data_IF_595456538669
#
_entry.id   IF_595456538669
#
_cell.length_a   1.000
_cell.length_b   1.000
_cell.length_c   1.000
_cell.angle_alpha   90.00
_cell.angle_beta   90.00
_cell.angle_gamma   90.00
#
_symmetry.space_group_name_H-M   'P 1'
#
loop_
_entity.id
_entity.type
_entity.pdbx_description
1 polymer ?
#
# COMPACT_ATOMS: atom_id res chain seq x y z
N UNK A 1 -6.15 -8.96 19.95
CA UNK A 1 -6.44 -7.63 18.61
C UNK A 1 -5.92 -6.82 19.40
N UNK A 2 -4.71 -6.41 18.37
CA UNK A 2 -3.66 -5.31 17.94
C UNK A 2 -4.40 -3.87 17.55
N UNK A 3 -5.31 -3.89 16.92
CA UNK A 3 -6.31 -2.72 16.94
C UNK A 3 -6.44 -2.49 15.16
N UNK A 4 -7.40 -1.58 14.71
CA UNK A 4 -8.37 -1.43 13.76
C UNK A 4 -7.51 -0.76 12.33
N UNK A 5 -7.45 -1.51 11.37
CA UNK A 5 -6.56 -0.95 9.90
C UNK A 5 -7.55 -0.07 9.25
N UNK A 6 -7.30 1.44 9.37
CA UNK A 6 -8.63 2.34 8.71
C UNK A 6 -8.34 1.85 6.65
N UNK A 7 -9.79 2.28 7.03
CA UNK A 7 -10.04 1.59 5.64
C UNK A 7 -8.86 2.70 3.99
N UNK A 8 -8.29 1.72 3.13
CA UNK A 8 -7.68 2.05 2.15
C UNK A 8 -7.79 2.07 0.88
N UNK A 9 -7.32 2.60 -0.09
CA UNK A 9 -7.54 2.25 -1.50
C UNK A 9 -5.98 1.50 -1.76
N UNK A 10 -6.67 0.20 -2.63
CA UNK A 10 -5.55 -0.36 -3.10
C UNK A 10 -5.16 0.31 -4.77
N UNK A 11 -4.32 0.70 -5.25
CA UNK A 11 -4.36 0.76 -6.71
C UNK A 11 -2.36 0.22 -7.43
N UNK A 12 -2.90 0.08 -8.49
CA UNK A 12 -2.05 -0.86 -9.89
C UNK A 12 -2.10 0.33 -10.94
N UNK A 13 -1.09 0.66 -11.92
CA UNK A 13 -1.00 0.94 -12.95
C UNK A 13 -0.61 -0.53 -14.11
N UNK A 14 -2.21 -0.25 -14.99
CA UNK A 14 -2.28 -1.51 -15.87
C UNK A 14 -1.31 -1.28 -17.16
N UNK A 15 0.18 -1.51 -17.20
CA UNK A 15 1.09 -1.47 -18.17
C UNK A 15 1.66 -2.79 -18.04
N UNK A 16 1.83 -3.26 -19.31
CA UNK A 16 2.69 -4.44 -19.21
C UNK A 16 4.14 -4.46 -18.96
N UNK A 17 4.60 -5.85 -18.26
CA UNK A 17 6.07 -5.84 -17.85
C UNK A 17 6.19 -7.02 -17.25
N UNK A 18 7.44 -7.64 -17.70
CA UNK A 18 8.46 -8.74 -17.54
C UNK A 18 8.43 -9.66 -15.86
N UNK A 19 8.02 -8.38 -15.47
CA UNK A 19 8.14 -8.34 -13.66
C UNK A 19 6.69 -9.09 -13.02
N UNK A 20 5.61 -9.16 -14.39
CA UNK A 20 4.65 -9.78 -13.85
C UNK A 20 4.42 -10.86 -14.74
N UNK A 21 4.02 -12.19 -14.24
CA UNK A 21 3.65 -13.38 -14.52
C UNK A 21 2.45 -13.51 -14.92
N UNK A 22 1.64 -12.67 -14.98
CA UNK A 22 -0.01 -13.06 -14.69
C UNK A 22 -0.93 -11.97 -16.00
N UNK A 23 -2.15 -12.52 -16.62
CA UNK A 23 -2.43 -11.50 -17.29
C UNK A 23 -3.21 -10.17 -17.55
N UNK A 24 -3.37 -9.50 -18.19
CA UNK A 24 -3.95 -8.31 -17.95
C UNK A 24 -4.00 -7.09 -16.84
N UNK A 25 -2.65 -7.42 -16.31
CA UNK A 25 -2.13 -6.57 -14.88
C UNK A 25 -3.34 -5.26 -13.98
N UNK A 26 -4.46 -5.78 -14.11
CA UNK A 26 -5.73 -5.19 -13.71
C UNK A 26 -6.23 -5.79 -12.16
N UNK A 27 -5.00 -6.67 -11.77
CA UNK A 27 -5.33 -6.67 -10.19
C UNK A 27 -4.74 -5.73 -9.25
N UNK A 28 -4.76 -5.13 -8.53
CA UNK A 28 -4.04 -3.90 -7.53
C UNK A 28 -3.26 -4.88 -6.40
N UNK A 29 -3.81 -6.28 -6.01
CA UNK A 29 -3.23 -7.31 -4.93
C UNK A 29 -2.11 -8.37 -5.30
N UNK A 30 -3.22 -8.40 -6.81
CA UNK A 30 -2.08 -9.18 -7.34
C UNK A 30 -0.42 -8.49 -7.81
N UNK A 31 -0.71 -7.64 -8.45
CA UNK A 31 0.35 -6.78 -8.65
C UNK A 31 1.41 -6.20 -7.69
N UNK A 32 0.79 -6.37 -6.25
CA UNK A 32 1.73 -6.05 -4.48
C UNK A 32 2.20 -7.46 -4.41
N UNK A 33 1.93 -8.37 -4.65
CA UNK A 33 2.24 -9.56 -4.19
C UNK A 33 3.46 -10.19 -5.29
N UNK A 34 3.41 -9.93 -6.30
CA UNK A 34 4.77 -10.14 -6.95
C UNK A 34 5.75 -9.43 -6.76
N UNK A 35 5.56 -7.82 -7.04
CA UNK A 35 6.44 -7.28 -7.02
C UNK A 35 6.47 -6.90 -5.68
N UNK A 36 6.23 -6.77 -4.36
CA UNK A 36 6.68 -6.28 -3.22
C UNK A 36 8.20 -7.04 -2.59
N UNK A 37 8.69 -7.96 -3.05
CA UNK A 37 9.58 -8.62 -2.65
C UNK A 37 10.84 -7.49 -3.27
N UNK A 38 11.40 -7.33 -4.38
CA UNK A 38 11.68 -6.44 -4.98
C UNK A 38 11.24 -5.04 -4.51
N UNK A 39 10.25 -4.55 -4.38
CA UNK A 39 10.41 -3.00 -3.56
C UNK A 39 11.14 -3.21 -2.31
N UNK A 40 10.72 -4.51 -1.21
CA UNK A 40 11.45 -4.85 0.08
C UNK A 40 12.86 -4.32 -0.01
N UNK A 41 13.90 -4.98 -0.89
CA UNK A 41 14.84 -5.34 -1.22
C UNK A 41 15.46 -4.24 -1.65
N UNK A 42 15.03 -2.88 -2.77
CA UNK A 42 15.54 -1.78 -3.01
C UNK A 42 15.62 -0.83 -2.08
N UNK A 43 14.41 -0.89 -0.47
CA UNK A 43 14.25 -0.49 0.19
C UNK A 43 15.51 -0.31 1.05
N UNK A 44 15.81 -1.97 1.06
CA UNK A 44 17.29 -2.73 2.40
C UNK A 44 18.57 -2.03 2.03
N UNK A 45 18.19 -2.14 0.09
CA UNK A 45 19.91 -1.49 -0.31
C UNK A 45 19.71 0.45 0.09
N UNK A 46 19.15 0.73 -0.19
CA UNK A 46 18.61 2.43 0.16
C UNK A 46 19.07 2.83 1.16
N UNK A 47 19.15 1.45 2.14
CA UNK A 47 19.09 2.24 3.57
C UNK A 47 20.50 1.58 4.36
N UNK A 48 21.12 0.77 2.98
CA UNK A 48 22.21 0.21 3.10
C UNK A 48 22.27 -1.72 4.32
N UNK A 49 20.89 -1.96 4.48
CA UNK A 49 20.52 -3.05 5.23
C UNK A 49 21.31 -4.44 4.53
N UNK A 50 22.16 -4.66 3.27
CA UNK A 50 22.31 -5.70 2.65
C UNK A 50 23.38 -5.58 3.01
N UNK A 51 23.96 -6.88 3.47
CA UNK A 51 25.36 -7.40 3.55
C UNK A 51 25.16 -8.93 2.91
N UNK A 52 26.44 -9.30 2.53
CA UNK A 52 26.85 -10.60 2.00
C UNK A 52 25.50 -11.59 1.34
N UNK A 53 24.87 -10.72 0.59
CA UNK A 53 23.68 -11.61 0.05
C UNK A 53 22.45 -11.65 1.00
N UNK A 54 22.50 -11.19 1.90
CA UNK A 54 21.65 -11.36 2.64
C UNK A 54 21.08 -9.99 3.29
N UNK A 55 19.84 -9.40 3.54
CA UNK A 55 19.24 -7.89 3.77
C UNK A 55 18.10 -8.61 4.95
N UNK A 56 18.41 -7.50 5.98
CA UNK A 56 18.08 -7.50 7.20
C UNK A 56 16.98 -6.43 7.86
N UNK A 57 15.59 -6.66 7.87
CA UNK A 57 14.74 -6.36 8.58
C UNK A 57 15.41 -5.00 9.29
N UNK A 58 14.45 -3.43 9.39
CA UNK A 58 14.81 -2.48 10.40
C UNK A 58 15.29 -3.00 11.74
N UNK A 59 16.67 -2.79 12.21
CA UNK A 59 16.58 -2.76 13.65
C UNK A 59 16.51 -1.63 14.58
N UNK A 60 15.77 -1.62 15.46
CA UNK A 60 15.12 -0.67 16.66
C UNK A 60 15.59 -0.58 17.98
N UNK A 61 16.08 -1.87 17.97
CA UNK A 61 16.28 -2.20 19.44
C UNK A 61 17.77 -2.20 19.82
N UNK A 62 18.52 -1.69 20.79
CA UNK A 62 19.62 -1.64 21.79
C UNK A 62 20.16 -2.97 21.84
N UNK A 63 19.28 -3.79 21.80
CA UNK A 63 19.92 -5.28 21.90
C UNK A 63 18.27 -6.20 21.12
N UNK A 64 19.63 -7.09 20.07
CA UNK A 64 19.02 -8.02 19.05
C UNK A 64 18.94 -9.39 19.47
N UNK A 65 17.88 -9.95 20.11
CA UNK A 65 17.96 -11.39 20.34
C UNK A 65 17.96 -12.40 18.60
N UNK A 66 18.99 -12.86 18.39
CA UNK A 66 19.13 -13.97 17.66
C UNK A 66 17.93 -14.75 16.48
N UNK A 67 17.45 -15.35 17.67
CA UNK A 67 16.06 -16.10 17.17
C UNK A 67 14.54 -15.33 16.93
N UNK A 68 14.69 -13.88 16.56
CA UNK A 68 13.87 -12.93 16.78
C UNK A 68 14.15 -12.08 15.33
N UNK A 69 15.40 -12.05 14.92
CA UNK A 69 15.72 -11.12 14.15
C UNK A 69 15.23 -11.96 12.76
N UNK A 70 14.65 -10.78 11.83
CA UNK A 70 14.19 -11.30 10.45
C UNK A 70 15.34 -10.76 9.24
N UNK A 71 15.02 -11.27 8.15
CA UNK A 71 16.08 -11.56 7.05
C UNK A 71 15.49 -12.30 6.23
N UNK A 72 15.72 -11.79 4.66
CA UNK A 72 15.97 -12.75 3.94
C UNK A 72 16.92 -12.70 2.64
N UNK A 73 17.31 -14.12 2.02
CA UNK A 73 18.61 -14.04 1.03
C UNK A 73 17.98 -13.27 -0.15
N UNK A 74 18.78 -12.31 -0.67
CA UNK A 74 18.53 -11.72 -2.00
C UNK A 74 18.59 -12.50 -3.21
N UNK A 75 18.98 -13.49 -3.36
CA UNK A 75 18.77 -14.66 -3.99
C UNK A 75 17.48 -14.88 -4.50
N UNK A 76 16.84 -15.56 -3.18
CA UNK A 76 14.69 -16.05 -3.13
C UNK A 76 13.93 -15.00 -3.82
N UNK A 77 15.02 -13.94 -3.58
CA UNK A 77 13.60 -12.43 -3.90
C UNK A 77 14.00 -12.55 -5.07
N UNK A 78 14.77 -12.95 -6.00
CA UNK A 78 15.32 -12.73 -7.52
C UNK A 78 15.71 -14.26 -8.45
N UNK A 79 14.70 -15.08 -7.47
CA UNK A 79 15.01 -16.29 -8.20
C UNK A 79 14.12 -16.76 -9.99
N UNK A 80 12.84 -15.46 -9.80
CA UNK A 80 11.99 -15.76 -10.55
C UNK A 80 12.29 -14.87 -11.63
N UNK A 81 12.62 -13.30 -11.34
CA UNK A 81 13.11 -11.76 -11.76
C UNK A 81 14.44 -11.60 -12.65
N UNK A 82 15.30 -12.83 -12.22
CA UNK A 82 16.45 -12.96 -12.88
C UNK A 82 17.73 -12.19 -11.60
N UNK A 83 18.52 -10.90 -12.41
CA UNK A 83 19.43 -10.31 -11.29
C UNK A 83 18.91 -8.83 -10.66
N UNK A 84 19.06 -8.51 -10.16
CA UNK A 84 18.70 -7.07 -9.47
C UNK A 84 19.34 -6.29 -10.58
N UNK A 85 20.28 -6.24 -11.44
CA UNK A 85 20.72 -5.03 -13.00
C UNK A 85 19.52 -5.17 -13.62
N UNK A 86 18.80 -6.82 -13.75
CA UNK A 86 18.10 -6.75 -14.76
C UNK A 86 16.65 -6.07 -14.42
N UNK A 87 15.97 -6.41 -13.26
CA UNK A 87 14.93 -5.82 -12.63
C UNK A 87 15.03 -3.92 -12.85
N UNK A 88 16.36 -3.59 -12.43
CA UNK A 88 16.80 -2.16 -12.84
C UNK A 88 16.54 -1.55 -14.28
N UNK A 89 16.80 -1.98 -14.90
CA UNK A 89 16.89 -1.72 -16.61
C UNK A 89 15.37 -2.26 -16.65
N UNK A 90 14.74 -3.09 -16.41
CA UNK A 90 13.25 -3.29 -16.84
C UNK A 90 12.47 -1.91 -16.32
N UNK A 91 12.79 -1.43 -14.81
CA UNK A 91 12.00 -0.30 -14.35
C UNK A 91 12.43 0.94 -14.71
N UNK A 92 14.07 0.62 -15.33
CA UNK A 92 14.12 2.12 -15.45
C UNK A 92 13.56 3.07 -16.76
N UNK A 93 13.13 2.73 -17.80
CA UNK A 93 12.29 3.11 -18.88
C UNK A 93 11.09 2.56 -18.66
N UNK A 94 10.74 2.30 -17.60
CA UNK A 94 9.52 2.06 -17.36
C UNK A 94 8.01 3.44 -16.88
N UNK A 95 7.44 3.56 -17.74
CA UNK A 95 6.66 4.81 -18.17
C UNK A 95 5.66 4.49 -16.86
N UNK A 96 5.15 3.29 -16.17
CA UNK A 96 4.21 3.05 -15.09
C UNK A 96 4.89 3.34 -13.73
N UNK A 97 6.39 3.89 -13.65
CA UNK A 97 7.19 3.66 -12.70
C UNK A 97 6.38 5.30 -11.64
N UNK A 98 6.04 5.45 -11.16
CA UNK A 98 5.28 6.59 -10.62
C UNK A 98 6.39 7.13 -9.18
N UNK A 99 7.21 5.94 -9.02
CA UNK A 99 8.16 6.41 -7.69
C UNK A 99 9.55 7.33 -8.74
N UNK A 100 9.80 7.12 -10.02
CA UNK A 100 10.86 7.71 -10.96
C UNK A 100 10.82 9.24 -10.54
N UNK A 101 9.75 9.64 -10.35
CA UNK A 101 9.48 11.45 -9.99
C UNK A 101 10.36 11.71 -8.87
N UNK A 102 10.13 10.73 -7.31
CA UNK A 102 10.81 11.13 -6.53
C UNK A 102 12.39 10.22 -6.39
N UNK A 103 12.86 9.34 -7.15
CA UNK A 103 13.35 8.71 -6.81
C UNK A 103 14.13 8.13 -8.39
N UNK A 104 15.16 8.31 -8.56
CA UNK A 104 15.24 8.23 -10.11
C UNK A 104 15.40 6.90 -10.24
N UNK A 105 15.97 6.47 -9.03
CA UNK A 105 16.73 4.79 -9.15
C UNK A 105 15.36 3.50 -8.58
N UNK A 106 14.38 4.45 -8.32
CA UNK A 106 13.22 3.54 -8.20
C UNK A 106 12.83 2.61 -8.57
N UNK A 107 12.34 1.91 -7.93
CA UNK A 107 11.81 0.18 -8.74
C UNK A 107 10.57 -0.02 -8.72
N UNK A 108 10.22 -0.58 -9.56
CA UNK A 108 8.48 -1.07 -9.26
C UNK A 108 7.43 -0.27 -8.94
N UNK A 109 7.45 0.87 -9.14
CA UNK A 109 6.74 2.12 -8.93
C UNK A 109 5.37 2.08 -9.36
N UNK A 110 5.09 1.21 -9.76
CA UNK A 110 3.51 0.78 -10.06
C UNK A 110 2.47 0.48 -9.76
N UNK A 111 2.73 0.39 -8.41
CA UNK A 111 1.41 -0.12 -7.33
C UNK A 111 1.90 0.90 -6.01
N UNK A 112 0.45 1.00 -4.65
CA UNK A 112 0.64 1.10 -3.92
C UNK A 112 -0.61 0.99 -2.91
N UNK A 113 -0.39 1.36 -2.17
CA UNK A 113 -1.41 1.51 -1.04
C UNK A 113 -1.77 3.30 -0.55
N UNK A 114 -2.64 3.67 -0.54
CA UNK A 114 -3.60 4.64 0.19
C UNK A 114 -4.05 4.88 1.26
N UNK A 115 -3.91 4.79 2.93
CA UNK A 115 -4.73 4.72 3.71
C UNK A 115 -5.96 6.18 3.42
N UNK A 116 -6.90 5.83 3.86
CA UNK A 116 -7.76 7.28 4.42
C UNK A 116 -7.78 8.52 5.01
N UNK A 117 -7.02 7.52 6.32
CA UNK A 117 -6.27 8.90 7.59
C UNK A 117 -4.82 8.30 6.67
N UNK A 118 -4.08 9.70 7.69
CA UNK A 118 -2.39 9.74 7.81
C UNK A 118 -1.62 8.50 8.62
N UNK A 119 -2.19 7.31 8.29
CA UNK A 119 -1.49 6.11 9.20
C UNK A 119 -0.22 5.75 8.10
N UNK A 120 0.65 4.96 8.99
CA UNK A 120 0.99 3.87 8.94
C UNK A 120 0.50 2.85 8.44
N UNK A 121 -0.20 1.98 7.98
CA UNK A 121 -0.55 0.35 7.49
C UNK A 121 0.25 -0.39 8.57
N UNK A 122 -0.71 -1.25 9.46
CA UNK A 122 0.10 -1.92 10.79
C UNK A 122 0.85 -2.58 10.26
N UNK A 123 1.29 -3.09 8.37
CA UNK A 123 1.97 -4.13 8.22
C UNK A 123 3.33 -4.11 8.75
N UNK A 124 3.85 -3.30 9.09
CA UNK A 124 5.19 -2.67 9.29
C UNK A 124 5.80 -1.96 10.31
N UNK A 125 4.74 -1.50 11.43
CA UNK A 125 4.84 -0.29 12.44
C UNK A 125 3.96 -1.37 13.75
N UNK A 126 5.00 -2.02 14.78
CA UNK A 126 4.61 -2.17 16.02
C UNK A 126 3.37 -1.62 16.67
N UNK A 127 3.99 -0.38 16.53
CA UNK A 127 2.33 0.71 17.11
C UNK A 127 2.18 1.65 15.73
N UNK A 128 0.11 1.23 16.04
CA UNK A 128 -0.55 2.07 14.88
C UNK A 128 -0.55 3.81 15.29
N UNK A 129 0.47 4.67 14.80
CA UNK A 129 0.28 5.76 14.58
C UNK A 129 -1.59 6.41 14.29
N UNK A 130 -2.16 7.34 15.50
CA UNK A 130 -3.17 8.00 15.26
C UNK A 130 -3.63 8.59 14.65
N UNK A 131 -3.48 8.96 13.07
CA UNK A 131 -3.43 9.72 12.37
C UNK A 131 -4.35 10.39 12.54
N UNK A 132 -4.02 12.45 12.43
CA UNK A 132 -4.82 13.57 12.50
C UNK A 132 -6.20 13.93 11.98
N UNK A 133 -5.36 12.87 10.73
CA UNK A 133 -6.45 13.40 9.54
C UNK A 133 -6.88 12.75 8.62
N UNK A 134 -8.33 13.18 8.29
CA UNK A 134 -8.76 12.40 7.56
C UNK A 134 -9.61 12.74 6.31
N UNK A 135 -8.93 12.35 5.06
CA UNK A 135 -9.03 12.69 3.58
C UNK A 135 -10.53 12.74 3.12
N UNK A 136 -11.50 11.79 4.00
CA UNK A 136 -13.06 11.72 4.09
C UNK A 136 -13.95 13.05 4.31
N UNK A 137 -12.65 13.61 5.59
CA UNK A 137 -13.54 15.03 6.18
C UNK A 137 -13.13 15.83 5.69
N UNK A 138 -11.63 15.72 4.60
CA UNK A 138 -11.26 17.05 4.11
C UNK A 138 -11.91 16.89 2.54
N UNK A 139 -12.37 16.01 2.32
CA UNK A 139 -12.63 15.81 0.88
C UNK A 139 -14.06 16.81 1.04
N UNK A 140 -15.16 16.72 2.03
CA UNK A 140 -16.38 17.39 2.53
C UNK A 140 -16.22 18.85 2.22
N UNK A 141 -15.65 18.96 3.00
CA UNK A 141 -14.70 20.09 3.07
C UNK A 141 -14.57 20.73 1.98
N UNK A 142 -13.80 20.49 1.24
CA UNK A 142 -13.54 20.73 -0.61
C UNK A 142 -14.90 20.92 -1.22
N UNK A 143 -15.75 20.04 -1.19
CA UNK A 143 -17.69 20.03 -1.92
C UNK A 143 -18.22 21.03 -1.06
N UNK A 144 -17.95 21.40 0.17
CA UNK A 144 -18.77 22.67 0.82
C UNK A 144 -18.88 23.64 -0.61
N UNK A 145 -16.88 23.92 -0.46
CA UNK A 145 -16.60 25.41 -0.81
C UNK A 145 -16.89 25.57 -2.74
N UNK A 146 -16.54 24.32 -2.94
CA UNK A 146 -16.69 23.71 -4.87
C UNK A 146 -17.93 23.28 -5.27
N UNK A 147 -18.99 23.93 -5.73
CA UNK A 147 -20.20 23.33 -6.26
C UNK A 147 -20.05 22.92 -7.87
N UNK A 148 -18.85 23.55 -8.64
CA UNK A 148 -18.87 23.23 -9.76
C UNK A 148 -18.11 21.78 -9.47
N UNK A 149 -17.20 21.60 -8.80
CA UNK A 149 -16.33 20.09 -8.56
C UNK A 149 -17.41 18.93 -8.20
N UNK A 150 -18.68 19.45 -7.02
CA UNK A 150 -19.62 18.56 -6.86
C UNK A 150 -20.11 18.10 -8.55
N UNK A 151 -20.83 19.20 -9.11
CA UNK A 151 -21.72 18.97 -10.36
C UNK A 151 -20.55 17.97 -11.14
N UNK A 152 -19.56 18.47 -11.65
CA UNK A 152 -18.76 17.00 -12.47
C UNK A 152 -18.28 16.10 -11.70
N UNK A 153 -18.37 15.92 -10.38
CA UNK A 153 -18.50 14.44 -9.77
C UNK A 153 -19.55 13.81 -10.07
N UNK A 154 -20.92 14.60 -9.58
CA UNK A 154 -22.57 13.62 -9.77
C UNK A 154 -22.43 13.43 -11.16
N UNK A 155 -21.77 14.06 -11.92
CA UNK A 155 -21.98 14.04 -13.49
C UNK A 155 -21.16 12.47 -14.05
N UNK A 156 -19.77 12.40 -13.50
CA UNK A 156 -18.88 11.58 -13.81
C UNK A 156 -18.72 9.92 -13.21
N UNK A 157 -19.50 10.29 -11.86
CA UNK A 157 -19.45 9.17 -10.15
C UNK A 157 -20.81 8.40 -10.22
N UNK A 158 -20.81 7.93 -9.39
CA UNK A 158 -21.84 6.97 -8.41
C UNK A 158 -22.12 8.14 -7.37
N UNK A 159 -23.42 8.31 -7.25
CA UNK A 159 -23.71 8.92 -6.71
C UNK A 159 -23.65 8.64 -5.32
N UNK A 160 -22.96 8.85 -4.10
CA UNK A 160 -22.81 8.09 -2.79
C UNK A 160 -22.95 9.65 -1.48
N UNK A 161 -23.75 9.02 -0.61
CA UNK A 161 -22.88 9.85 0.61
C UNK A 161 -22.38 8.76 1.93
N UNK A 162 -21.47 9.03 2.14
CA UNK A 162 -20.60 10.66 1.90
C UNK A 162 -19.67 10.04 0.29
N UNK A 163 -19.65 11.57 -0.23
CA UNK A 163 -18.88 11.15 -1.99
C UNK A 163 -18.06 10.23 -2.14
N UNK A 164 -17.03 9.94 -1.19
CA UNK A 164 -15.83 9.30 -0.95
C UNK A 164 -15.82 8.06 -2.28
N UNK A 165 -16.89 7.30 -1.36
CA UNK A 165 -17.49 6.17 -1.87
C UNK A 165 -17.72 5.91 -3.33
N UNK A 166 -18.21 6.97 -3.92
CA UNK A 166 -18.61 7.13 -4.96
C UNK A 166 -17.52 7.42 -6.37
N UNK A 167 -16.52 7.98 -5.96
CA UNK A 167 -15.21 8.19 -6.14
C UNK A 167 -14.27 6.78 -6.94
N UNK A 168 -14.29 5.93 -5.62
CA UNK A 168 -13.96 4.47 -5.88
C UNK A 168 -14.41 3.16 -6.04
N UNK A 169 -15.78 3.21 -6.72
CA UNK A 169 -16.82 1.95 -6.72
C UNK A 169 -16.42 1.54 -7.92
N UNK A 170 -15.92 2.40 -9.12
CA UNK A 170 -15.07 2.04 -10.39
C UNK A 170 -13.72 1.55 -10.54
N UNK A 171 -13.31 0.57 -10.43
CA UNK A 171 -12.25 -0.22 -10.44
C UNK A 171 -11.04 0.20 -11.28
N UNK A 172 -11.62 0.59 -12.45
CA UNK A 172 -10.96 0.93 -13.41
C UNK A 172 -11.47 2.36 -14.19
N UNK A 173 -11.53 3.80 -13.70
CA UNK A 173 -12.19 4.73 -13.71
C UNK A 173 -11.39 5.40 -15.22
N UNK A 174 -12.60 5.55 -16.13
CA UNK A 174 -12.32 6.17 -17.53
C UNK A 174 -10.98 7.55 -17.13
N UNK A 175 -10.53 7.72 -18.48
CA UNK A 175 -9.45 8.83 -18.02
C UNK A 175 -10.48 10.20 -17.74
N UNK A 176 -12.00 10.52 -18.09
CA UNK A 176 -12.65 11.66 -17.27
C UNK A 176 -12.25 11.29 -16.02
N UNK A 177 -12.73 10.51 -15.41
CA UNK A 177 -12.71 10.09 -14.05
C UNK A 177 -11.51 10.45 -13.50
N UNK A 178 -10.64 9.73 -13.90
CA UNK A 178 -9.19 10.00 -13.51
C UNK A 178 -8.13 11.35 -13.22
N UNK A 179 -8.99 12.08 -14.25
CA UNK A 179 -8.61 13.98 -14.18
C UNK A 179 -9.46 14.39 -13.18
N UNK A 180 -10.45 13.87 -13.07
CA UNK A 180 -11.75 14.99 -11.62
C UNK A 180 -10.88 13.95 -10.44
N UNK A 181 -10.43 12.65 -10.55
CA UNK A 181 -10.00 12.26 -8.72
C UNK A 181 -8.75 13.07 -8.63
N UNK A 182 -7.79 13.39 -9.87
CA UNK A 182 -6.56 13.74 -9.77
C UNK A 182 -7.18 15.35 -8.71
N UNK A 183 -7.76 16.05 -9.32
CA UNK A 183 -8.09 17.25 -8.99
C UNK A 183 -8.84 17.36 -7.57
N UNK A 184 -9.65 16.30 -7.16
CA UNK A 184 -10.19 16.03 -5.76
C UNK A 184 -9.00 15.76 -4.77
N UNK A 185 -8.15 14.78 -5.12
CA UNK A 185 -6.96 14.87 -4.57
C UNK A 185 -6.18 16.07 -4.60
N UNK A 186 -6.01 16.67 -5.28
CA UNK A 186 -4.66 17.82 -5.41
C UNK A 186 -5.48 18.95 -4.67
N UNK A 187 -6.95 19.10 -4.49
CA UNK A 187 -7.46 20.00 -3.76
C UNK A 187 -7.69 19.37 -2.21
N UNK A 188 -7.18 18.07 -2.42
CA UNK A 188 -7.37 17.26 -0.57
C UNK A 188 -6.01 17.98 -0.37
N UNK A 189 -4.98 17.50 -0.73
CA UNK A 189 -3.45 17.58 0.04
C UNK A 189 -3.35 19.14 -0.31
N UNK A 190 -3.78 19.99 -1.03
CA UNK A 190 -3.32 21.36 -0.54
C UNK A 190 -4.18 21.93 1.03
N UNK A 191 -5.17 21.23 1.32
CA UNK A 191 -5.92 21.39 2.30
C UNK A 191 -5.31 20.67 3.73
N UNK A 192 -4.07 19.59 3.60
CA UNK A 192 -3.93 19.23 4.59
C UNK A 192 -2.77 19.94 5.52
N UNK A 193 -2.64 19.88 6.72
CA UNK A 193 -2.06 20.46 7.71
C UNK A 193 -0.67 20.31 7.95
N UNK A 194 -0.50 18.95 7.61
CA UNK A 194 0.90 18.35 7.72
C UNK A 194 1.32 17.67 6.70
N UNK A 195 3.00 17.06 6.57
CA UNK A 195 3.53 16.79 5.63
C UNK A 195 2.70 15.31 4.56
N UNK A 196 2.32 15.20 3.86
CA UNK A 196 2.08 14.34 3.47
C UNK A 196 2.53 13.39 3.19
N UNK A 197 1.85 11.87 3.97
CA UNK A 197 2.61 10.66 3.77
C UNK A 197 3.43 10.04 2.38
N UNK A 198 4.32 9.08 2.59
CA UNK A 198 4.84 8.63 1.50
C UNK A 198 3.69 7.66 0.59
N UNK A 199 2.80 7.19 1.19
CA UNK A 199 1.55 6.30 0.80
C UNK A 199 0.32 7.37 -0.03
N UNK A 200 0.23 8.53 0.25
CA UNK A 200 -0.44 9.75 -0.08
C UNK A 200 0.38 10.36 -1.21
N UNK A 201 1.52 10.73 -0.91
CA UNK A 201 2.43 10.94 -2.48
C UNK A 201 2.45 9.87 -3.57
N UNK A 202 2.55 8.92 -3.33
CA UNK A 202 2.62 7.66 -4.21
C UNK A 202 1.27 7.37 -4.62
N UNK A 203 0.81 7.61 -4.42
CA UNK A 203 -0.64 7.37 -4.74
C UNK A 203 -1.24 8.85 -5.90
N UNK A 204 -1.15 9.91 -5.46
CA UNK A 204 -0.80 11.12 -6.02
C UNK A 204 -0.21 11.16 -7.21
N UNK A 205 1.14 10.84 -7.37
CA UNK A 205 2.09 10.64 -8.46
C UNK A 205 1.30 9.60 -9.55
N UNK A 206 0.92 8.51 -9.08
CA UNK A 206 0.45 6.98 -9.36
C UNK A 206 -0.85 7.81 -10.77
N UNK A 207 -1.78 8.23 -9.73
CA UNK A 207 -2.67 9.06 -10.55
C UNK A 207 -2.60 10.11 -11.44
N UNK A 208 -1.52 10.94 -11.35
CA UNK A 208 -1.17 12.20 -11.92
C UNK A 208 -0.17 11.35 -13.24
N UNK A 209 0.02 10.22 -13.00
CA UNK A 209 1.25 9.52 -13.86
C UNK A 209 0.19 8.93 -14.89
N UNK A 210 -0.99 8.28 -14.31
CA UNK A 210 -1.71 7.81 -15.27
C UNK A 210 -3.02 8.67 -16.27
N UNK A 211 -2.65 10.03 -15.62
CA UNK A 211 -4.13 10.77 -16.55
C UNK A 211 -3.04 11.52 -17.80
N UNK A 212 -1.62 11.30 -17.32
CA UNK A 212 -0.78 12.22 -18.37
C UNK A 212 -0.34 11.47 -19.34
N UNK A 213 0.22 9.97 -19.49
CA UNK A 213 0.55 8.92 -19.99
C UNK A 213 -0.89 8.07 -20.21
N UNK A 214 -2.04 8.38 -20.21
CA UNK A 214 -3.24 7.78 -20.32
C UNK A 214 -2.80 6.01 -19.83
N UNK A 215 -2.31 5.94 -18.94
CA UNK A 215 -1.94 4.57 -18.57
C UNK A 215 -3.50 3.88 -17.75
N UNK A 216 -3.93 2.99 -17.65
CA UNK A 216 -4.87 2.42 -16.53
C UNK A 216 -4.57 2.76 -15.78
N UNK A 217 -5.46 3.17 -15.04
CA UNK A 217 -5.48 2.66 -13.26
C UNK A 217 -6.67 2.12 -12.95
N UNK A 218 -5.87 0.81 -11.60
CA UNK A 218 -7.11 0.03 -11.14
C UNK A 218 -6.52 0.51 -9.73
N UNK A 219 -8.09 0.22 -9.01
CA UNK A 219 -8.09 1.11 -8.03
C UNK A 219 -9.12 -0.10 -6.73
N UNK A 220 -9.06 -0.19 -6.07
CA UNK A 220 -9.78 -0.93 -5.12
C UNK A 220 -10.07 -0.14 -3.65
N UNK A 221 -11.24 -0.06 -3.20
CA UNK A 221 -11.29 0.30 -2.06
C UNK A 221 -11.62 -0.52 -1.13
N UNK A 222 -10.60 -0.70 -0.08
CA UNK A 222 -10.63 -1.77 0.75
C UNK A 222 -11.22 -1.21 2.23
N UNK A 223 -12.31 -1.98 2.83
CA UNK A 223 -13.16 -1.49 3.42
C UNK A 223 -12.07 -1.55 5.29
N UNK A 224 -12.14 -0.83 6.28
CA UNK A 224 -11.75 -0.89 7.70
C UNK A 224 -11.36 -2.27 8.34
N UNK A 225 -10.63 -2.79 8.62
CA UNK A 225 -10.45 -4.05 9.15
C UNK A 225 -10.15 -4.34 10.87
N UNK A 226 -9.91 -5.05 10.98
CA UNK A 226 -9.48 -5.27 12.57
C UNK A 226 -8.33 -6.15 12.55
N UNK A 227 -7.34 -6.41 13.45
CA UNK A 227 -6.17 -7.07 13.38
C UNK A 227 -5.98 -7.88 14.39
N UNK A 228 -5.42 -9.21 14.68
CA UNK A 228 -4.50 -10.06 15.69
C UNK A 228 -3.20 -9.85 15.90
N UNK A 229 -2.86 -9.40 14.24
CA UNK A 229 -1.27 -9.50 13.64
C UNK A 229 -1.11 -10.98 12.87
N UNK A 230 -2.25 -12.06 12.75
CA UNK A 230 -1.94 -13.28 11.95
C UNK A 230 -2.94 -12.84 10.82
N UNK A 231 -4.52 -12.28 11.25
CA UNK A 231 -5.47 -12.65 10.62
C UNK A 231 -5.79 -10.89 10.41
N UNK A 232 -6.65 -10.48 9.31
CA UNK A 232 -7.54 -9.55 9.16
C UNK A 232 -9.35 -9.79 9.47
N UNK A 233 -9.81 -9.07 10.04
CA UNK A 233 -11.35 -9.32 10.23
C UNK A 233 -11.95 -8.02 9.56
N UNK A 234 -12.32 -8.44 8.46
CA UNK A 234 -13.33 -7.19 7.56
C UNK A 234 -14.84 -7.64 7.65
N UNK A 235 -15.80 -6.63 8.82
CA UNK A 235 -16.76 -6.67 8.95
C UNK A 235 -17.59 -7.32 7.81
N UNK A 236 -19.17 -7.08 8.09
CA UNK A 236 -20.16 -7.28 7.21
C UNK A 236 -20.07 -5.95 6.33
N UNK A 237 -19.85 -5.89 5.38
CA UNK A 237 -20.37 -4.61 4.38
C UNK A 237 -20.82 -4.62 2.62
N UNK A 238 -20.93 -3.68 2.02
CA UNK A 238 -21.63 -3.28 1.34
C UNK A 238 -20.61 -3.99 -0.24
N UNK A 239 -20.92 -5.23 -1.05
CA UNK A 239 -20.71 -5.74 -1.96
C UNK A 239 -19.90 -4.80 -2.96
N UNK A 240 -20.75 -3.41 -3.11
CA UNK A 240 -20.37 -2.44 -4.57
C UNK A 240 -19.24 -1.07 -3.66
N UNK A 241 -19.86 -0.71 -2.69
CA UNK A 241 -19.17 0.71 -2.59
C UNK A 241 -17.95 0.54 -1.03
N UNK A 242 -18.09 -0.90 -0.84
CA UNK A 242 -17.15 -1.26 0.46
C UNK A 242 -17.39 -0.60 1.70
N UNK A 243 -18.43 -0.38 1.88
CA UNK A 243 -19.14 0.62 3.86
C UNK A 243 -19.22 -0.43 4.37
N UNK A 244 -18.88 -0.34 5.87
CA UNK A 244 -19.20 -1.49 6.88
C UNK A 244 -20.80 -1.07 6.85
N UNK A 245 -21.33 -2.43 7.19
CA UNK A 245 -22.74 -2.44 7.04
C UNK A 245 -23.23 -2.32 8.51
N UNK A 246 -23.63 -1.65 8.50
CA UNK A 246 -24.57 -1.25 10.23
C UNK A 246 -25.98 -0.75 9.76
N UNK A 247 -26.60 -0.84 10.94
CA UNK A 247 -28.36 -0.01 10.81
C UNK A 247 -27.92 1.67 10.38
N UNK A 248 -27.50 2.22 10.03
CA UNK A 248 -27.20 3.85 9.41
C UNK A 248 -26.93 3.63 7.76
N UNK A 249 -25.83 2.56 7.57
CA UNK A 249 -25.65 2.30 6.35
C UNK A 249 -26.14 1.03 5.89
N UNK A 250 -27.17 0.34 6.07
CA UNK A 250 -27.67 -0.72 5.42
C UNK A 250 -28.73 -1.51 5.90
N UNK A 251 -30.21 -1.74 5.29
CA UNK A 251 -31.17 -2.11 5.78
C UNK A 251 -31.22 -3.88 6.09
N UNK A 252 -30.44 -4.22 5.74
CA UNK A 252 -29.86 -5.46 5.15
C UNK A 252 -30.52 -5.99 3.86
N UNK A 253 -31.23 -5.54 3.23
CA UNK A 253 -31.70 -5.64 1.64
C UNK A 253 -31.34 -4.30 0.60
N UNK A 254 -30.56 -3.59 1.46
CA UNK A 254 -29.89 -1.83 0.57
C UNK A 254 -29.15 -1.66 1.20
N UNK A 255 -27.67 -1.25 0.38
CA UNK A 255 -26.80 0.44 1.38
C UNK A 255 -27.37 1.44 0.70
N UNK A 256 -27.59 1.90 2.07
CA UNK A 256 -27.66 3.63 2.49
C UNK A 256 -26.80 4.38 1.90
N UNK A 257 -25.68 3.81 1.77
CA UNK A 257 -24.60 5.13 1.12
C UNK A 257 -24.61 4.84 -0.33
N UNK A 258 -24.71 3.76 -1.07
CA UNK A 258 -24.54 3.71 -2.62
C UNK A 258 -26.01 2.90 -3.34
N UNK A 259 -26.79 2.91 -2.33
CA UNK A 259 -28.06 2.53 -3.07
C UNK A 259 -28.21 1.09 -3.49
N UNK A 260 -27.31 -0.01 -3.47
CA UNK A 260 -26.98 -1.06 -4.34
C UNK A 260 -27.89 -1.72 -3.41
N UNK A 261 -28.97 -2.92 -3.99
CA UNK A 261 -29.80 -3.71 -3.42
C UNK A 261 -29.15 -4.83 -3.23
N UNK A 262 -29.50 -5.64 -2.63
CA UNK A 262 -28.62 -7.12 -1.90
C UNK A 262 -28.50 -6.75 -0.46
N UNK A 263 -28.22 -8.29 -0.03
CA UNK A 263 -27.51 -8.39 1.52
C UNK A 263 -26.16 -8.26 1.51
N UNK A 264 -25.56 -7.37 2.43
CA UNK A 264 -24.18 -6.96 2.67
C UNK A 264 -23.48 -8.60 2.70
N UNK A 265 -22.43 -8.35 2.35
CA UNK A 265 -21.12 -9.19 2.31
C UNK A 265 -20.95 -9.79 3.92
N UNK A 266 -21.17 -10.92 3.76
CA UNK A 266 -20.52 -11.76 5.32
C UNK A 266 -19.65 -11.17 5.69
N UNK A 267 -19.01 -11.32 7.09
CA UNK A 267 -17.73 -11.11 7.71
C UNK A 267 -16.74 -12.00 7.04
N UNK A 268 -15.44 -11.68 6.73
CA UNK A 268 -14.48 -12.27 5.97
C UNK A 268 -13.14 -12.11 7.15
N UNK A 269 -12.75 -12.90 7.44
CA UNK A 269 -10.85 -13.70 7.73
C UNK A 269 -10.27 -13.52 6.55
N UNK A 270 -9.10 -12.88 6.82
CA UNK A 270 -7.85 -13.32 5.78
C UNK A 270 -6.86 -13.16 6.28
N UNK A 271 -5.72 -13.74 5.86
CA UNK A 271 -4.44 -13.37 6.02
C UNK A 271 -4.11 -11.69 6.05
N UNK A 272 -3.55 -11.61 7.31
CA UNK A 272 -2.68 -9.96 6.83
C UNK A 272 -1.63 -10.25 5.64
N UNK A 273 -1.62 -8.77 5.59
CA UNK A 273 -0.13 -8.82 4.37
C UNK A 273 1.06 -9.65 4.48
N UNK A 274 1.66 -9.45 6.10
CA UNK A 274 2.36 -10.25 6.56
C UNK A 274 3.95 -9.64 6.08
N UNK A 275 4.82 -9.72 6.79
CA UNK A 275 6.04 -9.17 6.68
C UNK A 275 6.86 -10.27 5.49
N UNK A 276 6.27 -10.72 4.92
CA UNK A 276 6.98 -10.95 3.58
C UNK A 276 7.92 -10.12 2.61
N UNK A 277 9.25 -10.18 2.04
CA UNK A 277 9.90 -11.45 2.30
C UNK A 277 10.81 -11.48 3.17
N UNK A 278 10.83 -11.14 4.60
CA UNK A 278 10.97 -11.66 6.01
C UNK A 278 10.82 -12.57 6.47
N UNK A 279 11.45 -12.86 6.85
CA UNK A 279 11.91 -14.71 8.26
C UNK A 279 12.60 -14.87 8.84
N UNK A 280 12.73 -15.05 10.15
CA UNK A 280 13.41 -15.59 10.79
C UNK A 280 15.28 -15.58 10.49
N UNK A 281 16.00 -15.28 10.74
CA UNK A 281 17.67 -15.64 10.03
C UNK A 281 17.55 -16.98 10.36
N UNK A 282 18.16 -17.50 11.50
CA UNK A 282 17.73 -19.17 12.23
C UNK A 282 17.30 -20.16 11.03
N UNK A 283 15.96 -19.67 10.15
CA UNK A 283 15.50 -20.55 9.64
C UNK A 283 16.92 -20.73 8.31
N UNK A 284 17.51 -20.13 7.92
CA UNK A 284 18.14 -20.73 6.75
C UNK A 284 19.80 -20.04 6.71
N UNK A 285 19.72 -19.49 8.02
CA UNK A 285 21.54 -19.27 8.53
C UNK A 285 21.77 -20.65 9.83
N UNK A 286 20.75 -20.77 10.58
CA UNK A 286 21.12 -21.59 11.52
C UNK A 286 20.87 -20.11 12.72
N UNK A 287 21.41 -21.64 14.14
CA UNK A 287 21.45 -20.01 14.81
C UNK A 287 22.92 -19.35 15.07
N UNK A 288 24.07 -20.53 15.03
CA UNK A 288 25.36 -19.45 14.91
C UNK A 288 25.46 -18.85 13.42
N UNK A 289 25.17 -19.43 12.61
CA UNK A 289 25.17 -18.79 10.97
C UNK A 289 24.50 -17.13 11.75
N UNK A 290 23.53 -17.07 12.02
CA UNK A 290 22.50 -15.77 12.47
C UNK A 290 23.67 -14.94 13.25
N UNK A 291 24.16 -15.29 14.36
CA UNK A 291 25.04 -14.66 15.37
C UNK A 291 26.10 -14.25 14.77
N UNK A 292 26.96 -15.11 13.99
CA UNK A 292 28.30 -14.46 13.21
C UNK A 292 27.62 -13.59 12.24
N UNK A 293 27.31 -13.60 11.68
CA UNK A 293 25.79 -12.38 11.01
C UNK A 293 25.84 -11.58 11.23
N UNK A 294 25.25 -11.47 12.06
CA UNK A 294 24.71 -10.20 13.25
C UNK A 294 25.76 -9.47 13.48
N UNK A 295 26.81 -10.11 13.84
CA UNK A 295 28.22 -9.50 14.64
C UNK A 295 28.68 -8.61 13.65
N UNK A 296 29.04 -8.88 12.17
CA UNK A 296 29.33 -8.67 11.28
C UNK A 296 28.69 -7.43 10.61
N UNK A 297 27.65 -7.87 10.74
CA UNK A 297 26.64 -6.71 10.43
C UNK A 297 26.98 -5.39 11.30
N UNK A 298 26.62 -6.03 12.45
CA UNK A 298 27.13 -5.29 13.26
C UNK A 298 28.14 -4.17 13.59
N UNK A 299 29.40 -4.66 12.76
CA UNK A 299 30.38 -4.03 12.86
C UNK A 299 30.60 -3.02 11.11
N UNK A 300 30.03 -3.91 10.64
CA UNK A 300 30.22 -3.00 8.81
C UNK A 300 28.72 -1.55 9.54
N UNK A 301 28.08 -1.84 10.38
CA UNK A 301 27.17 -0.68 10.45
C UNK A 301 27.91 0.18 11.53
N UNK A 302 28.74 0.19 11.93
CA UNK A 302 29.09 0.82 13.47
C UNK A 302 28.70 1.00 14.91
N UNK A 303 27.54 0.10 14.52
CA UNK A 303 26.52 -0.20 15.86
C UNK A 303 27.12 -0.42 17.30
N UNK A 304 28.41 0.05 17.54
CA UNK A 304 29.19 -0.30 19.02
C UNK A 304 27.44 -0.51 20.21
N UNK A 305 26.81 0.16 19.94
CA UNK A 305 25.69 0.68 21.05
C UNK A 305 24.55 -1.11 20.68
N UNK A 306 24.83 -1.53 19.79
CA UNK A 306 23.79 -2.57 19.87
C UNK A 306 24.29 -3.81 20.49
N UNK A 307 23.42 -4.47 21.54
CA UNK A 307 23.94 -5.89 22.13
C UNK A 307 23.51 -7.01 21.29
N UNK A 308 23.89 -8.14 20.40
CA UNK A 308 23.42 -9.71 19.76
C UNK A 308 23.61 -10.43 20.93
N UNK A 309 22.59 -10.70 21.45
CA UNK A 309 22.32 -12.12 22.29
C UNK A 309 21.50 -13.30 21.87
#
# INVERSE_FOLDING_TARGET
MLGKTPEFLRWALAHACALKDFPKWTDPNRTERHLRAIRVYQNAVNQDRVLNGVAVEPIQDASVDVAEVLGFRVHDVFEFYGDPEAVSKTCEVCPANAMKMLDSSAWVGCFGMMPVNEVALPDLVGELPNGSVDMRELLQQVLKEDSELVERIYEAFDKTSPSWYGLWISRTPSLKQRAIQLEVVEAVLQRTPCTVSAAWDAFHRGLRLSVEQNIPLHVQLVPEAETDGVYWFVDSHCGRCGAIASSEKHTGTQCLVCKNEGRPRQPQRRFVRGKRPYWKMTRFLGEDGAREFLNEYKQHKGWDHVTVR
#
